data_IF_283662297879
#
_entry.id   IF_283662297879
#
_cell.length_a   1.000
_cell.length_b   1.000
_cell.length_c   1.000
_cell.angle_alpha   90.00
_cell.angle_beta   90.00
_cell.angle_gamma   90.00
#
_symmetry.space_group_name_H-M   'P 1'
#
loop_
_entity.id
_entity.type
_entity.pdbx_description
1 polymer ?
#
# COMPACT_ATOMS: atom_id res chain seq x y z
N UNK A 1 4.92 -7.58 1.73
CA UNK A 1 3.56 -8.66 1.52
C UNK A 1 3.75 -9.75 2.95
N UNK A 2 2.47 -10.16 3.45
CA UNK A 2 2.59 -10.54 4.52
C UNK A 2 2.01 -12.08 4.05
N UNK A 3 2.87 -12.60 4.24
CA UNK A 3 3.17 -14.22 3.79
C UNK A 3 2.12 -15.19 5.42
N UNK A 4 1.34 -16.30 5.03
CA UNK A 4 1.06 -17.53 5.85
C UNK A 4 0.87 -18.35 4.74
N UNK A 5 2.31 -19.38 5.68
CA UNK A 5 2.31 -20.65 5.68
C UNK A 5 1.83 -21.69 6.81
N UNK A 6 0.44 -22.80 6.34
CA UNK A 6 0.33 -23.47 7.52
C UNK A 6 0.97 -25.27 6.39
N UNK A 7 1.78 -25.44 7.14
CA UNK A 7 2.22 -26.84 7.04
C UNK A 7 0.89 -28.12 7.45
N UNK A 8 0.33 -28.66 6.49
CA UNK A 8 -0.51 -29.68 6.93
C UNK A 8 -0.25 -30.80 6.23
N UNK A 9 1.08 -31.27 5.69
CA UNK A 9 1.13 -32.33 5.07
C UNK A 9 2.05 -33.39 6.27
N UNK A 10 2.14 -34.27 6.13
CA UNK A 10 2.43 -35.78 7.31
C UNK A 10 3.82 -35.48 7.76
N UNK A 11 4.48 -34.44 6.84
CA UNK A 11 5.86 -34.43 7.86
C UNK A 11 6.37 -32.78 7.30
N UNK A 12 7.73 -32.27 8.05
CA UNK A 12 7.92 -31.01 8.20
C UNK A 12 8.91 -30.78 6.56
N UNK A 13 8.60 -29.60 6.49
CA UNK A 13 9.45 -29.14 5.02
C UNK A 13 10.21 -27.65 5.34
N UNK A 14 11.33 -27.71 4.57
CA UNK A 14 12.10 -25.78 3.98
C UNK A 14 11.23 -25.17 3.29
N UNK A 15 10.77 -24.02 3.47
CA UNK A 15 10.41 -23.39 2.89
C UNK A 15 10.56 -22.05 2.30
N UNK A 16 11.16 -21.64 0.92
CA UNK A 16 11.89 -20.44 0.41
C UNK A 16 10.65 -19.67 -0.74
N UNK A 17 10.77 -18.53 -0.32
CA UNK A 17 10.10 -17.82 -1.49
C UNK A 17 11.50 -17.01 -2.26
N UNK A 18 11.21 -16.87 -3.54
CA UNK A 18 11.94 -16.41 -5.14
C UNK A 18 11.26 -16.02 -6.02
N UNK A 19 11.57 -15.33 -7.34
CA UNK A 19 10.85 -14.99 -8.58
C UNK A 19 10.70 -16.87 -8.81
N UNK A 20 9.97 -16.83 -9.74
CA UNK A 20 9.60 -17.08 -10.56
C UNK A 20 9.61 -17.32 -11.65
N UNK A 21 10.00 -15.66 -12.43
CA UNK A 21 9.76 -16.02 -13.79
C UNK A 21 11.01 -14.48 -13.92
N UNK A 22 11.56 -13.98 -14.44
CA UNK A 22 12.13 -12.61 -14.49
C UNK A 22 11.23 -11.53 -14.39
N UNK A 23 11.75 -10.46 -12.43
CA UNK A 23 10.91 -9.49 -12.87
C UNK A 23 10.90 -8.34 -13.43
N UNK A 24 10.60 -7.58 -13.62
CA UNK A 24 10.26 -6.17 -14.71
C UNK A 24 11.63 -5.75 -14.19
N UNK A 25 12.05 -4.89 -15.35
CA UNK A 25 13.33 -4.20 -15.08
C UNK A 25 13.22 -2.76 -13.85
N UNK A 26 14.16 -3.02 -13.05
CA UNK A 26 14.52 -1.88 -11.97
C UNK A 26 13.88 -2.95 -10.52
N UNK A 27 13.19 -3.53 -10.71
CA UNK A 27 12.86 -4.72 -9.25
C UNK A 27 13.91 -5.58 -8.97
N UNK A 28 14.20 -5.52 -7.54
CA UNK A 28 15.11 -6.28 -6.63
C UNK A 28 13.90 -7.27 -6.06
N UNK A 29 14.42 -8.74 -6.24
CA UNK A 29 13.17 -9.93 -5.74
C UNK A 29 14.53 -10.57 -4.87
N UNK A 30 14.60 -10.46 -3.68
CA UNK A 30 15.53 -11.29 -3.13
C UNK A 30 14.87 -12.61 -2.70
N UNK A 31 15.64 -13.99 -2.47
CA UNK A 31 15.06 -14.78 -2.34
C UNK A 31 15.56 -14.91 -0.58
N UNK A 32 14.33 -15.40 -0.23
CA UNK A 32 13.88 -15.52 1.34
C UNK A 32 13.61 -16.91 1.73
N UNK A 33 14.52 -16.95 2.60
CA UNK A 33 14.76 -18.70 3.31
C UNK A 33 13.40 -18.61 4.28
N UNK A 34 12.48 -19.20 4.65
CA UNK A 34 11.62 -18.69 5.13
C UNK A 34 11.80 -20.08 6.42
N UNK A 35 12.87 -21.30 6.17
CA UNK A 35 13.14 -22.45 6.86
C UNK A 35 12.25 -23.06 7.06
N UNK A 36 12.63 -24.04 8.16
CA UNK A 36 11.68 -25.09 8.68
C UNK A 36 9.91 -24.69 9.38
N UNK A 37 9.40 -25.77 8.36
CA UNK A 37 7.84 -25.61 9.15
C UNK A 37 7.34 -26.98 9.47
N UNK A 38 7.23 -27.44 10.53
CA UNK A 38 6.72 -28.61 11.06
C UNK A 38 5.16 -29.26 10.52
N UNK A 39 4.82 -30.37 11.10
CA UNK A 39 3.72 -30.30 10.70
C UNK A 39 2.49 -29.97 11.82
N UNK A 40 1.77 -29.59 11.02
CA UNK A 40 0.68 -28.66 11.71
C UNK A 40 1.14 -27.12 12.40
N UNK A 41 2.45 -27.24 12.03
CA UNK A 41 2.89 -25.44 12.19
C UNK A 41 2.46 -24.53 11.38
N UNK A 42 2.69 -23.25 12.04
CA UNK A 42 2.43 -22.50 11.11
C UNK A 42 2.94 -21.24 11.04
N UNK A 43 3.59 -20.51 10.17
CA UNK A 43 4.91 -19.47 10.29
C UNK A 43 4.40 -18.41 9.38
N UNK A 44 4.26 -17.13 10.19
CA UNK A 44 3.48 -15.41 8.98
C UNK A 44 4.93 -14.91 9.17
N UNK A 45 5.19 -14.30 7.92
CA UNK A 45 6.18 -13.76 7.58
C UNK A 45 6.41 -12.68 6.64
N UNK A 46 7.01 -11.71 6.52
CA UNK A 46 6.75 -10.77 5.65
C UNK A 46 7.99 -10.50 4.46
N UNK A 47 7.54 -10.56 3.36
CA UNK A 47 8.32 -10.67 2.35
C UNK A 47 8.40 -9.41 2.06
N UNK A 48 9.43 -9.09 0.85
CA UNK A 48 9.95 -7.37 1.26
C UNK A 48 10.95 -7.46 -0.41
N UNK A 49 10.31 -6.51 -1.14
CA UNK A 49 11.02 -6.51 -2.75
C UNK A 49 10.68 -4.98 -2.50
N UNK A 50 11.98 -4.50 -3.56
CA UNK A 50 12.41 -3.48 -3.64
C UNK A 50 12.16 -2.65 -5.58
N UNK A 51 11.98 -1.81 -6.05
CA UNK A 51 11.82 -1.29 -7.38
C UNK A 51 12.21 0.50 -6.99
N UNK A 52 13.50 0.32 -8.02
CA UNK A 52 13.95 1.06 -8.24
C UNK A 52 13.18 2.31 -8.71
N UNK A 53 13.22 3.56 -8.39
CA UNK A 53 11.76 4.63 -8.89
C UNK A 53 12.22 4.64 -10.48
N UNK A 54 11.03 4.52 -11.37
CA UNK A 54 11.10 5.33 -12.86
C UNK A 54 11.48 6.52 -12.50
N UNK A 55 12.19 7.06 -13.81
CA UNK A 55 12.95 8.56 -13.78
C UNK A 55 10.98 9.45 -14.54
N UNK A 56 10.57 8.76 -15.26
CA UNK A 56 9.52 8.86 -15.63
C UNK A 56 8.01 7.90 -16.13
N UNK A 57 7.04 8.78 -16.03
CA UNK A 57 5.94 7.89 -16.09
C UNK A 57 4.68 8.57 -17.00
N UNK A 58 4.93 8.66 -18.60
CA UNK A 58 4.73 9.23 -19.23
C UNK A 58 2.92 9.25 -19.41
N UNK A 59 2.36 7.80 -19.48
CA UNK A 59 1.12 7.79 -19.45
C UNK A 59 0.26 7.71 -18.12
N UNK A 60 0.81 8.35 -17.05
CA UNK A 60 0.55 8.45 -15.80
C UNK A 60 0.70 7.46 -15.01
N UNK A 61 0.22 5.96 -15.54
CA UNK A 61 0.25 4.65 -15.01
C UNK A 61 1.29 3.90 -15.61
N UNK A 62 2.13 3.05 -14.50
CA UNK A 62 2.34 1.56 -15.16
C UNK A 62 2.00 0.57 -14.04
N UNK A 63 1.67 -0.34 -15.10
CA UNK A 63 1.56 -1.70 -14.07
C UNK A 63 2.49 -2.81 -14.66
N UNK A 64 3.08 -3.06 -13.11
CA UNK A 64 4.00 -4.04 -12.94
C UNK A 64 3.53 -5.70 -12.51
N UNK A 65 3.68 -6.73 -13.12
CA UNK A 65 3.12 -7.77 -11.98
C UNK A 65 4.94 -8.32 -11.98
N UNK A 66 5.26 -9.04 -10.90
CA UNK A 66 6.30 -9.94 -10.22
C UNK A 66 5.48 -11.07 -9.79
N UNK A 67 6.01 -12.30 -10.51
CA UNK A 67 5.72 -13.32 -10.63
C UNK A 67 6.64 -13.81 -9.37
N UNK A 68 5.61 -14.87 -8.40
CA UNK A 68 6.69 -15.27 -7.00
C UNK A 68 6.26 -16.64 -7.00
N UNK A 69 7.53 -17.46 -6.58
CA UNK A 69 7.25 -19.09 -6.01
C UNK A 69 7.49 -19.21 -4.37
N UNK A 70 6.38 -19.98 -3.94
CA UNK A 70 6.68 -20.37 -2.80
C UNK A 70 7.34 -22.02 -3.01
N UNK A 71 8.13 -22.21 -2.69
CA UNK A 71 8.37 -23.40 -2.67
C UNK A 71 8.81 -24.54 -1.15
N UNK A 72 8.71 -25.65 -1.44
CA UNK A 72 8.73 -26.82 0.16
C UNK A 72 10.25 -27.42 -0.45
N UNK A 73 11.26 -27.99 -0.11
CA UNK A 73 11.92 -28.60 0.08
C UNK A 73 11.80 -29.66 1.23
N UNK A 74 12.62 -30.98 0.88
CA UNK A 74 13.18 -31.80 1.84
C UNK A 74 14.13 -32.28 2.85
N UNK A 75 14.91 -30.79 2.14
CA UNK A 75 16.76 -30.27 3.10
C UNK A 75 16.96 -29.17 3.28
N UNK A 76 17.25 -28.85 3.98
CA UNK A 76 17.96 -27.21 5.15
C UNK A 76 18.75 -26.50 3.74
N UNK A 77 19.08 -27.16 2.86
CA UNK A 77 19.73 -26.94 1.60
C UNK A 77 18.90 -26.04 0.61
N UNK A 78 17.70 -26.65 0.69
CA UNK A 78 16.76 -26.24 -0.39
C UNK A 78 17.16 -26.96 -1.84
N UNK A 79 17.52 -27.88 -2.05
CA UNK A 79 18.17 -28.87 -2.77
C UNK A 79 17.68 -29.60 -3.24
N UNK A 80 16.61 -30.21 -2.33
CA UNK A 80 15.83 -31.86 -3.02
C UNK A 80 13.98 -30.63 -2.56
N UNK A 81 13.47 -30.17 -4.12
CA UNK A 81 12.08 -30.18 -4.27
C UNK A 81 11.51 -31.13 -4.01
N UNK A 82 10.41 -30.60 -2.94
CA UNK A 82 8.63 -31.51 -2.71
C UNK A 82 7.77 -30.62 -3.37
N UNK A 83 7.44 -29.96 -3.90
CA UNK A 83 6.45 -28.77 -3.98
C UNK A 83 6.59 -27.11 -4.20
N UNK A 84 6.09 -27.19 -5.13
CA UNK A 84 5.85 -25.34 -5.08
C UNK A 84 4.37 -25.19 -5.18
N UNK A 85 4.02 -23.55 -5.35
CA UNK A 85 3.05 -22.55 -5.77
C UNK A 85 3.70 -21.51 -6.41
N UNK A 86 3.00 -21.01 -7.50
CA UNK A 86 3.02 -19.30 -7.60
C UNK A 86 1.87 -18.64 -7.90
N UNK A 87 2.39 -17.27 -7.70
CA UNK A 87 1.38 -16.84 -7.47
C UNK A 87 1.89 -15.35 -7.91
N UNK A 88 1.41 -14.02 -8.46
CA UNK A 88 1.23 -13.14 -8.94
C UNK A 88 1.14 -11.60 -8.07
N UNK A 89 2.07 -10.31 -7.97
CA UNK A 89 2.08 -9.28 -7.10
C UNK A 89 1.68 -8.71 -8.03
N UNK A 90 0.72 -7.64 -8.79
CA UNK A 90 0.25 -6.97 -9.43
C UNK A 90 0.52 -5.36 -8.71
N UNK A 91 1.53 -4.40 -9.20
CA UNK A 91 1.65 -3.15 -8.69
C UNK A 91 1.09 -1.95 -9.65
N UNK A 92 0.51 -0.76 -9.26
CA UNK A 92 0.04 0.11 -10.06
C UNK A 92 1.07 0.82 -9.35
N UNK A 93 2.16 1.89 -10.14
CA UNK A 93 2.75 2.64 -10.38
C UNK A 93 1.92 4.29 -10.81
N UNK A 94 1.81 5.14 -10.22
CA UNK A 94 1.16 6.19 -10.35
C UNK A 94 2.01 7.53 -10.01
N UNK A 95 2.35 8.64 -11.47
CA UNK A 95 2.74 9.30 -11.42
C UNK A 95 2.28 10.52 -11.50
N UNK A 96 1.65 11.20 -10.66
CA UNK A 96 0.31 12.64 -10.54
C UNK A 96 0.56 13.42 -10.88
N UNK A 97 1.93 13.50 -11.71
CA UNK A 97 2.62 14.76 -12.01
C UNK A 97 2.81 14.81 -13.97
N UNK A 98 2.60 13.57 -14.49
CA UNK A 98 2.08 13.24 -16.16
C UNK A 98 0.59 13.69 -16.25
N UNK A 99 1.21 14.84 -17.52
CA UNK A 99 -0.02 15.24 -18.30
C UNK A 99 -0.96 14.58 -18.77
N UNK A 100 -0.99 13.13 -18.75
CA UNK A 100 -2.10 12.31 -18.90
C UNK A 100 -3.37 12.39 -17.76
N UNK A 101 -2.52 12.82 -16.40
CA UNK A 101 -3.93 13.04 -15.48
C UNK A 101 -4.40 14.81 -15.51
N UNK A 102 -5.76 14.53 -15.76
CA UNK A 102 -6.71 15.84 -14.74
C UNK A 102 -6.76 15.71 -13.43
N UNK A 103 -6.10 16.80 -13.00
CA UNK A 103 -5.92 16.62 -11.54
C UNK A 103 -8.02 17.53 -11.15
N UNK A 104 -8.41 16.47 -10.83
CA UNK A 104 -10.23 17.33 -10.79
C UNK A 104 -10.16 17.26 -9.30
N UNK A 105 -9.74 17.02 -8.22
CA UNK A 105 -9.57 17.82 -7.04
C UNK A 105 -8.40 17.93 -6.25
N UNK A 106 -8.02 18.76 -5.57
CA UNK A 106 -6.45 19.33 -5.16
C UNK A 106 -6.98 19.69 -3.79
N UNK A 107 -6.09 19.51 -2.14
CA UNK A 107 -6.43 19.98 -1.03
C UNK A 107 -4.47 20.00 -0.44
N UNK A 108 -4.26 21.27 -0.27
CA UNK A 108 -3.06 21.08 0.70
C UNK A 108 -3.28 22.18 2.08
N UNK A 109 -4.05 22.08 2.54
CA UNK A 109 -4.92 22.70 3.68
C UNK A 109 -4.00 23.64 4.03
N UNK A 110 -3.55 24.35 3.17
CA UNK A 110 -2.68 25.79 3.07
C UNK A 110 -2.95 26.95 3.64
N UNK A 111 -4.56 27.44 3.24
CA UNK A 111 -5.39 27.96 3.85
C UNK A 111 -5.76 28.28 5.24
N UNK A 112 -5.36 27.26 6.05
CA UNK A 112 -5.35 26.87 7.46
C UNK A 112 -6.66 26.80 7.52
N UNK A 113 -7.70 26.12 6.73
CA UNK A 113 -9.45 25.40 6.97
C UNK A 113 -9.06 24.03 6.80
N UNK A 114 -9.84 23.01 6.84
CA UNK A 114 -10.07 21.62 7.15
C UNK A 114 -10.40 21.59 5.37
N UNK A 115 -10.56 22.30 4.39
CA UNK A 115 -11.15 22.49 2.83
C UNK A 115 -12.28 21.16 3.11
N UNK A 116 -12.93 21.28 4.29
CA UNK A 116 -14.03 20.45 3.63
C UNK A 116 -14.11 18.64 4.24
N UNK A 117 -12.53 18.36 4.90
CA UNK A 117 -12.58 17.34 5.09
C UNK A 117 -12.97 17.48 6.91
N UNK A 118 -13.10 16.08 7.65
CA UNK A 118 -13.00 16.09 9.29
C UNK A 118 -11.95 16.41 9.51
N UNK A 119 -12.01 17.36 10.16
CA UNK A 119 -10.47 17.30 11.49
C UNK A 119 -10.49 19.13 11.65
N UNK A 120 -9.07 19.18 11.88
CA UNK A 120 -8.40 20.85 11.71
C UNK A 120 -6.93 20.75 11.38
N UNK A 121 -7.12 21.83 10.47
CA UNK A 121 -5.53 22.27 9.86
C UNK A 121 -4.68 22.76 11.55
N UNK A 122 -3.51 22.26 11.69
CA UNK A 122 -2.43 22.13 12.59
C UNK A 122 -1.21 22.67 11.72
N UNK A 123 -0.35 22.86 12.51
CA UNK A 123 1.01 23.37 11.54
C UNK A 123 2.16 22.96 12.35
N UNK A 124 1.91 21.67 13.43
CA UNK A 124 2.67 20.69 13.93
C UNK A 124 3.56 19.93 13.02
N UNK A 125 2.42 19.03 12.66
CA UNK A 125 3.87 18.30 11.05
C UNK A 125 3.08 18.56 10.27
N UNK A 126 3.67 19.23 8.89
CA UNK A 126 2.68 19.30 7.64
C UNK A 126 4.10 18.61 6.32
N UNK A 127 3.62 18.86 5.51
CA UNK A 127 4.21 17.68 4.12
C UNK A 127 4.73 18.96 3.17
N UNK A 128 3.65 19.64 2.84
CA UNK A 128 3.26 20.84 2.09
C UNK A 128 3.14 21.97 3.26
N UNK A 129 4.12 23.08 3.44
CA UNK A 129 3.95 24.44 3.82
C UNK A 129 2.89 24.77 3.83
N UNK A 130 1.75 25.54 4.81
CA UNK A 130 2.34 25.62 6.52
C UNK A 130 1.58 24.32 7.22
N UNK A 131 0.67 23.76 6.52
CA UNK A 131 -0.80 22.74 7.05
C UNK A 131 -0.95 21.71 6.99
N UNK A 132 -1.36 20.75 7.80
CA UNK A 132 -2.08 19.33 7.56
C UNK A 132 -3.15 19.17 8.43
N UNK A 133 -3.99 18.58 7.77
CA UNK A 133 -5.18 18.39 8.53
C UNK A 133 -4.96 17.12 9.23
N UNK A 134 -5.02 18.05 11.06
CA UNK A 134 -4.94 16.82 11.84
C UNK A 134 -6.07 16.39 12.64
N UNK A 135 -6.25 15.01 12.73
CA UNK A 135 -7.33 14.12 13.43
C UNK A 135 -7.45 12.65 13.34
N UNK A 136 -8.02 11.85 14.04
CA UNK A 136 -8.23 10.62 14.00
C UNK A 136 -9.18 9.87 13.11
N UNK A 137 -9.65 10.95 12.16
CA UNK A 137 -10.95 10.14 11.47
C UNK A 137 -10.70 11.23 10.76
N UNK A 138 -10.39 11.08 9.28
CA UNK A 138 -10.84 11.83 8.23
C UNK A 138 -11.67 11.34 6.97
N UNK A 139 -12.97 12.10 6.90
CA UNK A 139 -13.55 11.49 5.59
C UNK A 139 -14.06 12.53 4.80
N UNK A 140 -14.44 12.28 3.50
CA UNK A 140 -14.77 13.15 2.35
C UNK A 140 -15.14 12.29 1.03
N UNK A 141 -16.35 12.83 0.31
CA UNK A 141 -16.82 12.28 -0.40
C UNK A 141 -15.93 13.26 -2.08
N UNK A 142 -15.68 12.54 -3.15
CA UNK A 142 -15.03 13.03 -4.19
C UNK A 142 -16.51 12.18 -5.30
N UNK A 143 -16.70 13.32 -6.52
CA UNK A 143 -17.51 13.17 -7.23
C UNK A 143 -16.50 13.21 -8.31
N UNK A 144 -16.45 11.34 -9.21
CA UNK A 144 -15.88 11.85 -10.25
C UNK A 144 -16.98 11.32 -11.97
N UNK A 145 -16.52 12.11 -12.81
CA UNK A 145 -17.82 12.33 -14.18
C UNK A 145 -17.70 11.05 -15.02
N UNK A 146 -18.13 10.78 -15.59
CA UNK A 146 -18.61 9.46 -16.52
C UNK A 146 -17.99 9.68 -17.83
N UNK A 147 -17.58 10.60 -17.69
CA UNK A 147 -16.60 10.25 -19.23
C UNK A 147 -14.71 10.08 -18.71
N UNK A 148 -14.52 10.14 -17.44
CA UNK A 148 -13.40 9.22 -17.21
C UNK A 148 -13.44 7.82 -17.42
N UNK A 149 -12.12 7.45 -17.69
CA UNK A 149 -12.05 5.75 -17.29
C UNK A 149 -11.38 5.45 -16.34
N UNK A 150 -10.49 6.03 -15.90
CA UNK A 150 -9.70 5.85 -13.84
C UNK A 150 -9.78 7.14 -13.46
N UNK A 151 -9.95 6.58 -12.25
CA UNK A 151 -9.58 7.87 -10.97
C UNK A 151 -8.92 7.23 -10.19
N UNK A 152 -7.92 8.14 -9.09
CA UNK A 152 -7.37 7.69 -8.08
C UNK A 152 -7.33 9.01 -7.14
N UNK A 153 -7.29 8.22 -5.87
CA UNK A 153 -7.52 9.72 -4.92
C UNK A 153 -5.60 9.22 -4.47
N UNK A 154 -5.34 10.33 -3.83
CA UNK A 154 -3.57 10.12 -3.58
C UNK A 154 -3.52 10.96 -2.44
N UNK A 155 -3.11 10.33 -1.25
CA UNK A 155 -2.89 11.48 -0.38
C UNK A 155 -1.58 11.22 0.29
N UNK A 156 -0.97 11.96 1.16
CA UNK A 156 0.40 11.44 2.23
C UNK A 156 -0.41 11.53 3.38
N UNK A 157 -0.08 11.01 4.55
CA UNK A 157 -0.54 10.52 5.68
C UNK A 157 0.91 10.15 6.51
N UNK A 158 0.74 10.50 8.08
CA UNK A 158 1.86 10.94 8.94
C UNK A 158 1.27 10.44 10.38
N UNK A 159 1.28 9.23 10.76
CA UNK A 159 0.96 8.67 12.21
C UNK A 159 1.65 9.00 13.14
N UNK A 160 1.03 9.57 14.48
CA UNK A 160 1.67 10.07 15.84
C UNK A 160 1.88 9.28 16.28
N UNK A 161 1.29 7.85 16.11
CA UNK A 161 1.29 6.86 17.53
C UNK A 161 2.64 5.95 17.31
N UNK A 162 2.95 5.58 18.27
CA UNK A 162 3.98 4.65 18.69
C UNK A 162 3.69 3.49 19.05
N UNK A 163 2.20 3.06 19.07
CA UNK A 163 1.97 2.09 19.35
C UNK A 163 2.05 0.82 18.26
N UNK A 164 2.06 -0.22 18.73
CA UNK A 164 1.49 -1.27 17.48
C UNK A 164 0.29 -1.81 16.82
N UNK A 165 -0.82 -1.17 17.35
CA UNK A 165 -2.25 -1.10 16.83
C UNK A 165 -2.34 -0.06 16.20
N UNK A 166 -1.82 0.69 15.30
CA UNK A 166 -1.80 2.08 14.95
C UNK A 166 -1.84 2.56 13.85
N UNK A 167 -2.42 1.80 12.83
CA UNK A 167 -2.56 1.62 11.25
C UNK A 167 -3.70 2.44 10.82
N UNK A 168 -3.03 3.27 9.38
CA UNK A 168 -4.26 3.45 8.66
C UNK A 168 -5.78 2.68 7.90
N UNK A 169 -6.74 2.45 8.57
CA UNK A 169 -8.02 1.77 7.84
C UNK A 169 -8.38 3.19 6.55
N UNK A 170 -8.38 2.24 5.29
CA UNK A 170 -8.72 2.92 4.65
C UNK A 170 -9.91 2.42 4.01
N UNK A 171 -11.34 3.32 3.87
CA UNK A 171 -12.52 2.80 3.82
C UNK A 171 -12.68 3.15 2.19
N UNK A 172 -13.68 2.62 1.53
CA UNK A 172 -14.47 3.50 0.92
C UNK A 172 -15.79 3.20 0.76
N UNK A 173 -16.80 3.75 0.67
CA UNK A 173 -17.65 3.91 0.85
C UNK A 173 -18.38 3.19 2.24
N UNK A 174 -17.64 3.31 3.65
CA UNK A 174 -17.77 2.30 4.47
C UNK A 174 -17.09 1.14 4.34
N UNK A 175 -17.08 0.31 3.59
CA UNK A 175 -16.14 -0.90 2.98
C UNK A 175 -14.68 -1.11 3.41
N UNK A 176 -13.95 -1.54 4.50
CA UNK A 176 -12.61 -1.79 4.79
C UNK A 176 -12.05 -1.85 3.09
N UNK A 177 -11.30 -1.14 2.72
CA UNK A 177 -10.21 -1.38 1.49
C UNK A 177 -9.04 -1.84 1.76
N UNK A 178 -8.22 -0.84 2.26
CA UNK A 178 -7.20 -1.19 3.02
C UNK A 178 -6.31 -1.02 3.99
N UNK A 179 -6.07 -1.79 4.96
CA UNK A 179 -5.18 -2.28 6.32
C UNK A 179 -3.54 -2.73 5.66
N UNK A 180 -2.45 -2.02 5.98
CA UNK A 180 -1.28 -2.25 6.61
C UNK A 180 -0.84 -3.81 6.64
N UNK A 181 -0.67 -4.75 6.38
CA UNK A 181 -0.19 -6.10 6.44
C UNK A 181 1.16 -5.64 7.82
N UNK A 182 1.70 -5.04 7.84
CA UNK A 182 2.49 -4.72 8.53
C UNK A 182 2.85 -2.65 9.56
N UNK A 183 2.97 -2.89 10.74
CA UNK A 183 2.93 -1.68 11.34
C UNK A 183 4.11 -1.00 10.61
N UNK A 184 3.36 0.49 10.50
CA UNK A 184 4.56 1.46 9.67
C UNK A 184 5.37 2.31 10.97
N UNK A 185 6.08 2.59 10.66
CA UNK A 185 7.28 3.35 11.48
C UNK A 185 6.47 4.32 11.62
N UNK A 186 6.51 4.75 12.98
CA UNK A 186 5.85 6.25 13.68
C UNK A 186 6.83 7.55 13.24
N UNK A 187 5.97 8.63 12.88
CA UNK A 187 6.58 9.50 12.42
C UNK A 187 6.95 9.91 10.87
N UNK A 188 6.68 9.12 10.20
CA UNK A 188 7.47 9.31 8.85
C UNK A 188 6.09 9.41 7.74
N UNK A 189 6.05 10.31 6.99
CA UNK A 189 5.09 10.49 5.98
C UNK A 189 5.16 9.18 4.89
N UNK A 190 3.97 8.83 4.66
CA UNK A 190 3.49 7.83 3.73
C UNK A 190 2.13 7.94 2.68
N UNK A 191 2.75 7.60 1.46
CA UNK A 191 1.82 8.11 0.54
C UNK A 191 1.10 7.06 0.10
N UNK A 192 -0.42 7.59 -0.21
CA UNK A 192 -1.96 6.27 -0.62
C UNK A 192 -1.60 6.83 -1.67
N UNK A 193 -1.88 5.61 -2.53
CA UNK A 193 -2.97 5.46 -3.92
C UNK A 193 -3.60 4.83 -4.30
N UNK A 194 -5.65 5.47 -4.31
CA UNK A 194 -6.66 4.77 -4.13
C UNK A 194 -7.27 4.72 -5.16
N UNK A 195 -7.88 3.47 -5.86
CA UNK A 195 -8.65 3.67 -7.04
C UNK A 195 -9.61 4.39 -6.54
N UNK A 196 -10.55 5.32 -7.31
CA UNK A 196 -11.95 5.22 -7.31
C UNK A 196 -12.72 5.21 -8.34
N UNK A 197 -14.13 4.84 -7.88
CA UNK A 197 -15.21 4.26 -9.08
C UNK A 197 -15.47 5.91 -9.80
N UNK A 198 -16.32 5.70 -10.85
CA UNK A 198 -17.30 6.58 -11.20
C UNK A 198 -18.32 6.51 -10.73
N UNK A 199 -18.75 8.25 -10.50
CA UNK A 199 -20.24 8.62 -9.60
C UNK A 199 -19.45 9.05 -8.03
N UNK A 200 -20.14 9.45 -7.28
CA UNK A 200 -19.86 9.20 -5.61
C UNK A 200 -18.94 8.38 -5.27
N UNK A 201 -17.92 8.51 -4.78
CA UNK A 201 -16.92 7.73 -3.88
C UNK A 201 -16.99 8.32 -2.35
N UNK A 202 -17.02 7.96 -1.41
CA UNK A 202 -16.41 8.76 -0.01
C UNK A 202 -15.07 8.07 0.53
N UNK A 203 -14.78 8.55 0.38
CA UNK A 203 -13.24 7.91 1.27
C UNK A 203 -13.29 8.04 3.04
N UNK A 204 -12.70 7.25 3.65
CA UNK A 204 -12.86 7.63 5.32
C UNK A 204 -11.28 6.79 5.45
N UNK A 205 -10.30 7.78 6.16
CA UNK A 205 -8.82 7.22 6.54
C UNK A 205 -8.88 7.21 8.17
N UNK A 206 -8.96 5.82 8.96
CA UNK A 206 -9.01 6.12 10.01
C UNK A 206 -7.77 5.55 10.65
N UNK A 207 -7.30 6.07 11.68
CA UNK A 207 -5.94 5.73 12.58
C UNK A 207 -7.31 4.61 13.74
N UNK A 208 -6.41 3.70 13.66
CA UNK A 208 -6.89 2.73 15.10
C UNK A 208 -6.41 2.67 15.98
N UNK A 209 -5.45 4.02 16.36
CA UNK A 209 -5.23 4.62 17.73
C UNK A 209 -4.37 5.82 17.17
N UNK A 210 -4.81 6.48 17.93
CA UNK A 210 -4.17 7.88 18.24
C UNK A 210 -4.90 8.90 16.77
N UNK A 211 -3.93 9.91 16.44
CA UNK A 211 -3.79 11.00 15.79
C UNK A 211 -2.62 10.68 14.27
N UNK A 212 -3.61 11.34 12.92
CA UNK A 212 -2.78 11.44 11.90
C UNK A 212 -2.56 12.64 11.08
N UNK A 213 -1.68 12.89 10.22
CA UNK A 213 -1.57 14.09 9.68
C UNK A 213 -2.34 13.75 8.60
N UNK A 214 -2.47 14.45 7.24
CA UNK A 214 -2.96 14.32 6.17
C UNK A 214 -2.73 15.55 5.70
N UNK A 215 -1.71 15.39 4.40
CA UNK A 215 -1.64 16.02 3.10
C UNK A 215 -1.80 16.11 1.90
N UNK A 216 -1.62 16.80 1.11
CA UNK A 216 -0.87 16.77 -0.37
C UNK A 216 -2.21 15.96 -1.07
N UNK A 217 -3.46 16.08 -0.57
CA UNK A 217 -4.69 15.21 -1.46
C UNK A 217 -4.44 15.43 -2.76
N UNK A 218 -4.81 14.71 -3.57
CA UNK A 218 -5.13 14.98 -4.95
C UNK A 218 -6.55 14.09 -5.33
N UNK A 219 -7.59 14.37 -6.13
CA UNK A 219 -7.71 13.50 -6.99
C UNK A 219 -7.36 13.34 -8.68
N UNK A 220 -7.18 12.69 -9.16
CA UNK A 220 -6.79 12.34 -10.50
C UNK A 220 -7.51 11.52 -11.21
N UNK A 221 -8.00 12.11 -12.12
CA UNK A 221 -8.43 10.89 -13.43
C UNK A 221 -8.41 11.43 -14.83
N UNK A 222 -8.75 10.62 -15.78
CA UNK A 222 -8.09 10.12 -17.09
C UNK A 222 -9.07 9.25 -17.84
#
# INVERSE_FOLDING_TARGET
>A
IRLHIQNQEATGYYFKVSAHTDPPSGWSVPEYLVGYIGVDETKDFVYQMERIKPSSIPEGRITESVNLRVSAYHDAGYSNLYSYDNFTVTFHLIDRTSSAWVIVYYNDFDDGTNQGWTGTASTNYYRSFRYSLYTSYARKSFYIGADYQEAYVIFAVRFTNTQADGYPKIYLDGTLYFEPDVSPSPNIWYQFVIPLHLGTTEIAIQSSSGYMYIDDVYVVAK
#
